data_IF_754506420189
#
_entry.id   IF_754506420189
#
_cell.length_a   1.000
_cell.length_b   1.000
_cell.length_c   1.000
_cell.angle_alpha   90.00
_cell.angle_beta   90.00
_cell.angle_gamma   90.00
#
_symmetry.space_group_name_H-M   'P 1'
#
loop_
_entity.id
_entity.type
_entity.pdbx_description
1 polymer ?
#
# COMPACT_ATOMS: atom_id res chain seq x y z
N UNK A 1 -2.51 -5.09 -27.12
CA UNK A 1 -2.01 -5.99 -26.82
C UNK A 1 -2.51 -6.42 -25.11
N UNK A 2 -3.27 -7.48 -24.78
CA UNK A 2 -3.15 -7.51 -23.22
C UNK A 2 -2.18 -8.37 -22.72
N UNK A 3 -1.25 -8.51 -21.88
CA UNK A 3 -0.63 -8.51 -20.87
C UNK A 3 -1.07 -9.67 -20.60
N UNK A 4 -0.69 -11.13 -20.86
CA UNK A 4 -0.88 -12.29 -20.31
C UNK A 4 -0.10 -11.84 -18.57
N UNK A 5 -1.00 -11.72 -17.83
CA UNK A 5 -1.07 -11.66 -16.20
C UNK A 5 -1.04 -13.11 -15.83
N UNK A 6 0.90 -13.21 -15.78
CA UNK A 6 1.15 -14.50 -14.71
C UNK A 6 0.75 -14.33 -13.29
N UNK A 7 -0.57 -14.66 -12.78
CA UNK A 7 -1.05 -14.14 -11.14
C UNK A 7 -2.12 -15.51 -11.04
N UNK A 8 -2.16 -15.51 -9.98
CA UNK A 8 -3.29 -16.54 -9.24
C UNK A 8 -4.34 -15.80 -10.10
N UNK A 9 -5.11 -16.70 -10.64
CA UNK A 9 -6.63 -16.85 -11.24
C UNK A 9 -7.77 -16.78 -10.20
N UNK A 10 -8.21 -15.64 -9.95
CA UNK A 10 -9.33 -15.52 -8.90
C UNK A 10 -10.65 -16.96 -9.36
N UNK A 11 -11.17 -17.52 -8.89
CA UNK A 11 -11.30 -18.86 -9.36
C UNK A 11 -12.78 -18.57 -8.33
N UNK A 12 -13.81 -17.73 -8.70
CA UNK A 12 -15.01 -17.57 -8.28
C UNK A 12 -15.99 -18.65 -8.55
N UNK A 13 -16.86 -19.61 -7.82
CA UNK A 13 -17.71 -20.67 -7.99
C UNK A 13 -18.75 -20.40 -8.11
N UNK A 14 -19.24 -19.36 -7.86
CA UNK A 14 -20.76 -19.29 -8.14
C UNK A 14 -21.12 -17.87 -8.25
N UNK A 15 -21.96 -17.90 -8.74
CA UNK A 15 -22.79 -16.06 -9.19
C UNK A 15 -22.84 -15.18 -8.00
N UNK A 16 -22.58 -14.57 -7.19
CA UNK A 16 -23.11 -14.14 -5.98
C UNK A 16 -24.13 -13.22 -5.79
N UNK A 17 -24.81 -13.23 -7.19
CA UNK A 17 -26.26 -12.23 -7.49
C UNK A 17 -27.27 -13.84 -7.04
N UNK A 18 -27.49 -14.88 -7.90
CA UNK A 18 -28.17 -15.62 -8.48
C UNK A 18 -28.36 -17.35 -7.44
N UNK A 19 -26.67 -17.66 -7.47
CA UNK A 19 -25.72 -18.98 -6.98
C UNK A 19 -25.52 -19.70 -7.45
N UNK A 20 -25.74 -19.56 -9.42
CA UNK A 20 -25.58 -20.36 -10.51
C UNK A 20 -24.22 -20.69 -10.21
N UNK A 21 -23.69 -21.94 -10.49
CA UNK A 21 -22.07 -22.15 -10.76
C UNK A 21 -21.75 -22.38 -12.06
N UNK A 22 -22.23 -21.24 -12.97
CA UNK A 22 -22.14 -21.33 -14.70
C UNK A 22 -21.65 -19.65 -14.61
N UNK A 23 -20.78 -19.58 -13.73
CA UNK A 23 -20.63 -17.83 -13.97
C UNK A 23 -18.73 -18.19 -14.78
N UNK A 24 -18.51 -17.50 -15.27
CA UNK A 24 -17.79 -17.06 -16.55
C UNK A 24 -16.79 -16.53 -16.39
N UNK A 25 -15.35 -16.62 -16.38
CA UNK A 25 -14.30 -15.62 -15.52
C UNK A 25 -13.71 -14.82 -17.52
N UNK A 26 -13.96 -14.13 -17.35
CA UNK A 26 -13.29 -13.35 -18.80
C UNK A 26 -12.11 -12.79 -18.39
N UNK A 27 -10.95 -12.90 -18.65
CA UNK A 27 -9.74 -12.44 -18.28
C UNK A 27 -8.95 -11.86 -17.39
N UNK A 28 -9.86 -12.69 -16.08
CA UNK A 28 -9.42 -12.19 -14.72
C UNK A 28 -10.01 -10.86 -14.54
N UNK A 29 -10.51 -9.68 -15.30
CA UNK A 29 -11.10 -8.99 -14.81
C UNK A 29 -12.26 -8.76 -14.58
N UNK A 30 -12.96 -9.72 -15.02
CA UNK A 30 -14.86 -9.71 -14.62
C UNK A 30 -15.17 -10.86 -15.02
N UNK A 31 -16.18 -11.55 -14.19
CA UNK A 31 -17.09 -12.27 -14.59
C UNK A 31 -18.37 -12.36 -15.09
N UNK A 32 -19.11 -12.98 -15.51
CA UNK A 32 -20.20 -13.31 -16.57
C UNK A 32 -21.12 -14.50 -15.57
N UNK A 33 -22.52 -14.06 -15.40
CA UNK A 33 -23.36 -14.90 -15.17
C UNK A 33 -23.99 -15.22 -16.54
N UNK A 34 -23.97 -16.06 -16.92
CA UNK A 34 -25.40 -15.94 -18.16
C UNK A 34 -26.50 -16.44 -17.84
N UNK A 35 -26.46 -17.02 -16.03
CA UNK A 35 -28.34 -17.47 -16.04
C UNK A 35 -28.98 -16.07 -15.67
N UNK A 36 -28.28 -14.95 -14.91
CA UNK A 36 -29.70 -13.74 -14.73
C UNK A 36 -28.49 -12.65 -14.68
N UNK A 37 -27.70 -12.43 -15.93
CA UNK A 37 -26.86 -11.23 -16.60
C UNK A 37 -25.86 -10.31 -15.81
N UNK A 38 -25.53 -10.45 -14.27
CA UNK A 38 -24.81 -10.30 -13.50
C UNK A 38 -23.22 -10.28 -13.86
N UNK A 39 -22.84 -9.05 -13.82
CA UNK A 39 -21.21 -8.47 -14.44
C UNK A 39 -20.48 -8.40 -13.31
N UNK A 40 -20.02 -8.58 -12.38
CA UNK A 40 -18.76 -9.05 -11.28
C UNK A 40 -17.62 -8.54 -12.06
N UNK A 41 -17.19 -7.08 -11.74
CA UNK A 41 -16.09 -6.65 -11.93
C UNK A 41 -15.02 -7.05 -10.75
N UNK A 42 -13.63 -7.29 -10.99
CA UNK A 42 -12.58 -7.32 -10.76
C UNK A 42 -12.44 -5.56 -10.18
N UNK A 43 -12.61 -4.85 -9.53
CA UNK A 43 -12.20 -3.63 -9.37
C UNK A 43 -10.99 -3.21 -8.66
N UNK A 44 -10.12 -2.24 -9.42
CA UNK A 44 -8.90 -1.51 -8.51
C UNK A 44 -9.15 -1.40 -6.74
N UNK A 45 -8.96 -2.04 -6.16
CA UNK A 45 -9.13 -1.33 -4.49
C UNK A 45 -8.05 -0.10 -4.66
N UNK A 46 -8.34 0.94 -3.53
CA UNK A 46 -7.28 2.14 -3.24
C UNK A 46 -7.02 1.63 -1.94
N UNK A 47 -5.30 2.06 -2.07
CA UNK A 47 -4.74 2.14 -0.69
C UNK A 47 -4.17 3.54 -1.12
N UNK A 48 -3.75 3.97 1.24
CA UNK A 48 -2.81 5.13 0.92
C UNK A 48 -1.83 4.66 1.72
N UNK A 49 -0.50 5.29 1.29
CA UNK A 49 0.94 5.28 1.91
C UNK A 49 1.41 6.57 1.98
N UNK A 50 1.69 6.90 3.22
CA UNK A 50 2.43 8.09 4.02
C UNK A 50 4.18 7.93 4.43
N UNK A 51 5.05 8.72 3.24
CA UNK A 51 6.34 8.60 3.09
C UNK A 51 6.43 10.25 4.37
N UNK A 52 6.95 9.38 5.06
CA UNK A 52 8.10 10.34 6.54
C UNK A 52 9.35 10.53 6.06
N UNK A 53 9.94 11.63 5.75
CA UNK A 53 11.62 11.73 5.60
C UNK A 53 12.12 12.82 6.80
N UNK A 54 13.44 12.67 7.31
CA UNK A 54 13.88 13.82 7.77
C UNK A 54 14.70 14.86 7.00
N UNK A 55 15.72 15.47 6.76
CA UNK A 55 16.51 16.27 6.30
C UNK A 55 17.98 15.81 5.92
N UNK A 56 17.64 14.75 6.32
CA UNK A 56 19.10 14.03 6.25
C UNK A 56 18.57 12.20 4.86
N UNK A 57 17.56 12.50 4.47
CA UNK A 57 16.53 11.49 3.77
C UNK A 57 16.67 10.34 4.19
N UNK A 58 16.85 10.04 5.42
CA UNK A 58 16.06 8.86 6.44
C UNK A 58 14.48 8.87 6.15
N UNK A 59 14.50 7.51 5.58
CA UNK A 59 12.70 7.43 5.27
C UNK A 59 12.07 6.40 6.75
N UNK A 60 10.94 6.67 7.52
CA UNK A 60 10.88 5.92 7.81
C UNK A 60 9.66 4.64 7.38
N UNK A 61 9.89 3.69 7.77
CA UNK A 61 8.95 2.30 7.51
C UNK A 61 8.62 1.88 8.94
N UNK A 62 7.62 0.68 8.63
CA UNK A 62 7.19 -0.17 9.32
C UNK A 62 7.65 -1.58 9.38
N UNK A 63 7.62 -2.39 9.92
CA UNK A 63 8.30 -3.81 9.32
C UNK A 63 7.08 -5.22 9.96
N UNK A 64 5.93 -5.38 8.85
CA UNK A 64 4.55 -6.05 8.61
C UNK A 64 5.03 -6.72 9.88
N UNK A 65 4.31 -7.13 10.81
CA UNK A 65 3.72 -8.31 12.11
C UNK A 65 2.61 -9.33 10.87
N UNK A 66 2.05 -9.13 9.67
CA UNK A 66 1.09 -10.05 9.66
C UNK A 66 1.48 -10.61 7.70
N UNK A 67 0.38 -11.24 7.69
CA UNK A 67 0.94 -11.78 5.82
C UNK A 67 -0.19 -10.92 5.37
N UNK A 68 0.36 -10.44 3.62
CA UNK A 68 1.15 -10.75 2.90
C UNK A 68 2.67 -10.35 3.35
N UNK A 69 3.55 -10.43 3.12
CA UNK A 69 4.93 -10.61 3.00
C UNK A 69 5.49 -9.50 4.67
N UNK A 70 5.00 -10.54 5.31
CA UNK A 70 5.55 -10.48 6.63
C UNK A 70 6.90 -10.18 7.08
N UNK A 71 7.44 -9.45 7.94
CA UNK A 71 8.83 -9.30 8.14
C UNK A 71 9.43 -8.19 6.84
N UNK A 72 9.01 -8.15 5.91
CA UNK A 72 9.13 -6.70 5.38
C UNK A 72 8.34 -5.49 5.53
N UNK A 73 9.63 -4.22 5.30
CA UNK A 73 9.62 -2.76 5.21
C UNK A 73 8.12 -2.52 4.64
N UNK A 74 7.32 -1.72 4.55
CA UNK A 74 6.46 -0.80 4.46
C UNK A 74 5.98 0.40 4.56
N UNK A 75 5.91 1.76 4.01
CA UNK A 75 5.76 2.85 4.24
C UNK A 75 4.51 2.75 5.52
N UNK A 76 3.86 3.61 6.34
CA UNK A 76 2.38 3.41 7.24
C UNK A 76 1.54 3.79 6.26
N UNK A 77 0.20 2.91 6.46
CA UNK A 77 -0.51 3.26 5.40
C UNK A 77 -1.23 1.77 5.24
N UNK A 78 -2.48 1.96 4.57
CA UNK A 78 -3.81 0.46 4.31
C UNK A 78 -4.71 0.79 3.02
N UNK A 79 -6.14 0.21 3.00
CA UNK A 79 -6.46 0.50 2.42
C UNK A 79 -7.55 1.51 2.47
N UNK A 80 -8.07 2.01 1.42
CA UNK A 80 -9.03 3.35 2.14
C UNK A 80 -10.45 2.55 1.86
N UNK A 81 -11.10 3.13 3.22
CA UNK A 81 -12.34 2.77 3.45
C UNK A 81 -13.28 3.53 3.09
N UNK A 82 -14.77 2.55 2.81
CA UNK A 82 -15.97 3.25 1.77
C UNK A 82 -16.00 4.31 2.72
N UNK A 83 -16.79 5.76 1.93
CA UNK A 83 -16.67 7.13 2.86
C UNK A 83 -15.70 7.66 3.24
N UNK A 84 -14.59 7.33 3.14
CA UNK A 84 -13.31 8.23 3.13
C UNK A 84 -12.31 8.70 1.99
N UNK A 85 -11.93 10.10 1.96
CA UNK A 85 -11.19 10.26 1.17
C UNK A 85 -9.42 9.51 0.82
N UNK A 86 -8.31 9.66 0.05
CA UNK A 86 -7.26 8.75 0.31
C UNK A 86 -6.24 9.58 1.43
N UNK A 87 -7.06 11.05 1.38
CA UNK A 87 -6.22 11.76 2.50
C UNK A 87 -6.32 11.48 3.59
N UNK A 88 -7.64 11.16 3.81
CA UNK A 88 -8.50 10.75 5.74
C UNK A 88 -7.45 9.06 5.53
N UNK A 89 -7.65 8.68 4.73
CA UNK A 89 -7.52 7.25 5.46
C UNK A 89 -5.75 7.15 5.43
N UNK A 90 -4.90 7.97 4.63
CA UNK A 90 -3.68 8.27 4.83
C UNK A 90 -3.39 8.95 6.11
N UNK A 91 -4.33 9.88 6.86
CA UNK A 91 -3.95 10.37 8.29
C UNK A 91 -4.58 9.28 9.17
N UNK A 92 -5.24 8.27 9.06
CA UNK A 92 -5.92 7.22 9.56
C UNK A 92 -5.30 6.16 10.29
N UNK A 93 -4.52 5.79 9.01
CA UNK A 93 -3.93 4.37 8.87
C UNK A 93 -2.14 5.05 9.92
N UNK A 94 -2.16 6.61 9.31
CA UNK A 94 -0.58 7.02 10.67
C UNK A 94 -0.78 6.70 11.81
N UNK A 95 -2.31 7.40 12.48
CA UNK A 95 -2.69 7.65 13.82
C UNK A 95 -2.64 5.93 14.12
N UNK A 96 -3.33 4.69 13.49
CA UNK A 96 -3.50 3.67 14.19
C UNK A 96 -2.47 2.78 13.87
N UNK A 97 -1.19 2.75 13.18
CA UNK A 97 0.08 2.12 12.84
C UNK A 97 1.73 2.38 13.72
N UNK A 98 1.27 3.57 14.00
CA UNK A 98 2.66 4.99 14.03
C UNK A 98 1.85 5.60 15.21
N UNK A 99 0.97 5.35 15.54
CA UNK A 99 0.41 6.23 16.53
C UNK A 99 1.01 7.66 16.84
N UNK A 100 0.81 8.45 15.44
CA UNK A 100 1.01 9.88 15.40
C UNK A 100 -0.33 10.34 14.18
N UNK A 101 -0.92 11.49 15.16
CA UNK A 101 -1.48 12.74 14.16
C UNK A 101 -0.72 13.27 13.66
N UNK A 102 -0.72 12.70 12.03
CA UNK A 102 -0.46 13.88 11.29
C UNK A 102 -1.24 15.19 10.46
N UNK A 103 -1.28 15.92 10.80
CA UNK A 103 -2.14 16.90 10.57
C UNK A 103 -2.49 17.11 9.10
N UNK A 104 -1.38 17.21 8.20
CA UNK A 104 -1.59 17.41 7.06
C UNK A 104 -0.33 16.42 6.31
N UNK A 105 -1.37 15.77 4.86
CA UNK A 105 -0.29 15.14 3.79
C UNK A 105 -0.62 15.62 2.16
N UNK A 106 0.56 15.79 1.96
CA UNK A 106 0.95 16.05 0.49
C UNK A 106 1.10 15.13 -0.49
N UNK A 107 0.11 15.52 -1.46
CA UNK A 107 0.40 14.04 -2.70
C UNK A 107 1.69 14.11 -3.64
N UNK A 108 2.01 12.64 -3.18
CA UNK A 108 3.10 12.64 -4.16
C UNK A 108 3.03 11.65 -5.30
N UNK A 109 2.71 10.67 -5.44
CA UNK A 109 2.26 10.31 -6.24
C UNK A 109 1.69 9.24 -6.28
N UNK A 110 1.06 8.30 -7.46
CA UNK A 110 0.04 6.89 -7.16
C UNK A 110 0.83 5.95 -8.33
N UNK A 111 0.36 4.80 -7.69
CA UNK A 111 1.38 3.24 -8.35
C UNK A 111 0.33 2.36 -8.65
N UNK A 112 0.54 1.50 -9.46
CA UNK A 112 -0.52 -0.03 -9.64
C UNK A 112 0.33 -1.16 -8.51
N UNK A 113 -0.18 -1.41 -8.12
CA UNK A 113 0.07 -2.68 -7.28
C UNK A 113 -0.77 -4.19 -7.36
N UNK A 114 0.10 -5.57 -6.98
CA UNK A 114 -0.59 -6.60 -6.76
C UNK A 114 -0.71 -7.13 -5.09
N UNK A 115 -2.10 -7.15 -4.67
CA UNK A 115 -1.94 -7.62 -3.40
C UNK A 115 -2.44 -8.61 -3.26
N UNK A 116 -1.88 -10.02 -2.74
CA UNK A 116 -2.25 -11.46 -2.86
C UNK A 116 -2.55 -11.69 -1.01
N UNK A 117 -4.21 -11.91 -1.13
CA UNK A 117 -4.62 -12.29 0.17
C UNK A 117 -5.45 -13.54 -0.18
N UNK A 118 -5.34 -14.67 0.93
CA UNK A 118 -5.92 -15.66 1.14
C UNK A 118 -6.30 -16.23 -0.20
N UNK A 119 -5.15 -16.16 -1.20
CA UNK A 119 -5.65 -16.94 -2.26
C UNK A 119 -6.62 -16.19 -3.71
N UNK A 120 -6.85 -14.94 -3.29
CA UNK A 120 -7.70 -13.70 -3.96
C UNK A 120 -6.39 -12.86 -4.65
N UNK A 121 -5.79 -12.48 -5.96
CA UNK A 121 -5.30 -11.45 -5.91
C UNK A 121 -6.23 -10.26 -6.46
N UNK A 122 -5.54 -9.39 -5.58
CA UNK A 122 -6.31 -7.75 -5.58
C UNK A 122 -5.21 -6.87 -6.48
N UNK A 123 -6.09 -6.60 -7.27
CA UNK A 123 -5.51 -4.95 -8.16
C UNK A 123 -5.59 -4.07 -7.22
N UNK A 124 -4.36 -3.03 -6.76
CA UNK A 124 -4.69 -1.89 -6.28
C UNK A 124 -4.00 -0.90 -6.76
N UNK A 125 -4.51 0.34 -6.39
CA UNK A 125 -3.88 1.77 -7.40
C UNK A 125 -3.40 1.73 -5.64
N UNK A 126 -2.36 2.25 -5.24
CA UNK A 126 -1.33 3.02 -4.02
C UNK A 126 -1.31 4.27 -4.74
N UNK A 127 -2.00 4.92 -3.49
CA UNK A 127 -2.12 6.59 -3.72
C UNK A 127 -0.99 7.43 -2.29
N UNK A 128 0.15 7.78 -2.87
CA UNK A 128 1.35 8.17 -1.74
C UNK A 128 1.69 9.37 -1.51
N UNK A 129 1.21 9.83 -0.40
CA UNK A 129 1.55 10.68 0.25
C UNK A 129 3.13 11.54 0.91
N UNK A 130 3.18 12.28 1.56
CA UNK A 130 4.59 12.94 2.36
C UNK A 130 3.52 13.79 3.08
N UNK A 131 4.26 13.01 4.44
CA UNK A 131 4.07 14.16 5.44
C UNK A 131 5.72 14.44 6.32
N UNK A 132 5.36 15.49 7.08
CA UNK A 132 6.67 16.37 7.87
C UNK A 132 6.82 15.95 8.97
N UNK A 133 8.03 15.24 9.07
CA UNK A 133 8.38 14.79 10.46
C UNK A 133 8.26 15.83 11.24
N UNK A 134 7.35 15.67 12.88
CA UNK A 134 6.88 16.62 13.67
C UNK A 134 8.14 17.07 14.87
N UNK A 135 8.20 18.42 14.38
CA UNK A 135 9.00 19.55 14.19
C UNK A 135 10.13 18.95 15.82
N UNK A 136 9.42 18.50 16.65
CA UNK A 136 9.94 17.96 17.77
C UNK A 136 11.58 16.98 17.71
N UNK A 137 11.50 16.41 16.34
CA UNK A 137 12.17 15.52 15.92
C UNK A 137 13.47 16.61 14.74
N UNK A 138 14.38 16.09 15.26
CA UNK A 138 15.73 16.38 13.91
C UNK A 138 15.50 15.26 13.21
N UNK A 139 15.53 14.12 13.24
CA UNK A 139 15.85 12.40 12.83
C UNK A 139 15.05 11.68 13.03
N UNK A 140 14.55 10.54 11.66
CA UNK A 140 13.57 9.40 11.75
C UNK A 140 14.14 8.68 12.91
N UNK A 141 15.26 8.47 13.11
CA UNK A 141 15.83 7.15 14.46
C UNK A 141 15.48 8.10 16.09
N UNK A 142 15.08 9.34 16.37
CA UNK A 142 14.52 9.72 16.97
C UNK A 142 13.36 9.78 17.05
N UNK A 143 12.74 10.43 16.36
CA UNK A 143 10.87 10.14 16.00
C UNK A 143 11.00 8.30 16.37
N UNK A 144 11.40 7.09 15.58
CA UNK A 144 10.89 6.32 15.97
C UNK A 144 10.83 5.27 17.34
N UNK A 145 11.95 6.06 18.19
CA UNK A 145 11.85 5.89 19.74
C UNK A 145 10.59 6.26 20.32
N UNK A 146 9.23 7.29 19.64
CA UNK A 146 8.54 7.55 20.43
C UNK A 146 7.55 7.07 19.65
N UNK A 147 7.22 5.87 18.97
CA UNK A 147 6.12 5.78 17.91
C UNK A 147 5.75 4.53 19.11
N UNK A 148 4.91 4.00 18.81
CA UNK A 148 3.63 2.64 19.13
C UNK A 148 3.60 2.21 18.26
N UNK A 149 4.25 1.10 17.93
CA UNK A 149 3.80 -0.37 17.24
C UNK A 149 2.33 -0.72 17.35
N UNK A 150 1.38 -0.64 16.51
CA UNK A 150 -0.06 -1.25 16.44
C UNK A 150 -0.16 -2.65 16.56
N UNK A 151 -0.87 -3.27 17.49
CA UNK A 151 -0.15 -4.95 17.98
C UNK A 151 -1.04 -5.79 16.87
N UNK A 152 -0.25 -6.82 16.48
CA UNK A 152 -0.52 -8.00 15.17
C UNK A 152 -0.44 -6.85 13.83
N UNK A 153 -0.87 -5.73 13.35
CA UNK A 153 0.43 -5.39 12.41
C UNK A 153 1.61 -5.16 12.34
N UNK A 154 2.05 -4.13 12.95
CA UNK A 154 3.49 -4.00 12.98
C UNK A 154 4.43 -4.16 14.22
N UNK A 155 5.54 -5.26 13.40
CA UNK A 155 6.49 -5.90 14.19
C UNK A 155 7.56 -4.47 14.88
N UNK A 156 7.67 -3.19 14.11
CA UNK A 156 8.23 -2.64 14.49
C UNK A 156 8.85 -1.90 13.87
N UNK A 157 9.99 -0.08 14.04
CA UNK A 157 9.80 0.60 12.72
C UNK A 157 11.72 0.29 12.84
N UNK A 158 12.07 0.91 11.82
CA UNK A 158 13.25 1.26 11.04
C UNK A 158 13.29 2.12 9.99
N UNK A 159 14.36 2.93 9.66
CA UNK A 159 14.78 3.82 9.04
C UNK A 159 15.59 3.48 7.92
N UNK A 160 15.89 3.87 6.33
CA UNK A 160 16.45 3.37 5.91
C UNK A 160 16.94 5.16 5.03
N UNK A 161 18.50 4.38 4.33
CA UNK A 161 18.31 6.27 3.86
C UNK A 161 18.35 5.86 2.48
N UNK A 162 17.35 6.91 1.29
CA UNK A 162 16.89 6.97 0.42
C UNK A 162 17.29 7.84 -0.67
N UNK A 163 18.43 8.15 -0.87
CA UNK A 163 19.01 9.42 -1.40
C UNK A 163 19.26 8.86 -3.20
N UNK A 164 19.53 7.32 -3.80
CA UNK A 164 19.79 6.68 -5.14
C UNK A 164 19.12 5.57 -4.78
N UNK A 165 18.76 5.02 -6.36
CA UNK A 165 18.31 4.19 -6.64
C UNK A 165 18.67 2.49 -6.02
N UNK A 166 20.05 2.49 -6.12
CA UNK A 166 21.02 1.70 -4.97
C UNK A 166 20.42 1.55 -3.13
N UNK A 167 20.46 2.64 -2.99
CA UNK A 167 19.38 2.06 -1.76
C UNK A 167 18.05 1.97 -1.64
N UNK A 168 17.45 2.30 -2.53
CA UNK A 168 16.25 1.56 -2.84
C UNK A 168 16.37 0.11 -2.73
N UNK A 169 17.15 -0.13 -3.26
CA UNK A 169 17.81 -1.68 -3.59
C UNK A 169 18.02 -2.79 -2.80
N UNK A 170 18.66 -1.77 -1.63
CA UNK A 170 18.73 -2.43 -0.07
C UNK A 170 17.76 -2.75 1.20
N UNK A 171 16.34 -1.91 0.44
CA UNK A 171 15.30 -2.44 1.20
C UNK A 171 14.55 -3.37 0.94
N UNK A 172 14.38 -4.42 2.47
CA UNK A 172 12.93 -5.55 1.52
C UNK A 172 11.63 -4.84 1.73
N UNK A 173 11.71 -4.06 0.61
CA UNK A 173 9.95 -3.36 0.52
C UNK A 173 9.38 -4.77 0.08
N UNK A 174 8.12 -4.75 0.94
CA UNK A 174 6.84 -5.26 0.73
C UNK A 174 6.17 -5.45 -0.49
N UNK A 175 6.01 -4.30 -0.75
CA UNK A 175 5.41 -3.76 -2.19
C UNK A 175 6.20 -3.64 -3.31
N UNK A 176 5.89 -3.39 -4.84
CA UNK A 176 6.64 -2.68 -5.50
C UNK A 176 5.96 -1.40 -5.79
N UNK A 177 4.66 -1.05 -5.43
CA UNK A 177 4.72 0.48 -5.47
C UNK A 177 5.24 1.41 -4.81
N UNK A 178 5.58 0.50 -3.46
CA UNK A 178 6.85 1.74 -2.68
C UNK A 178 8.18 1.62 -3.31
N UNK A 179 8.71 0.93 -3.86
CA UNK A 179 9.66 0.63 -5.12
C UNK A 179 10.04 1.91 -6.07
N UNK A 180 8.33 2.28 -6.66
CA UNK A 180 8.19 3.18 -7.74
C UNK A 180 8.05 4.47 -7.04
N UNK A 181 7.15 4.12 -6.14
CA UNK A 181 7.29 5.90 -4.87
C UNK A 181 8.32 6.14 -4.94
N UNK A 182 9.25 5.54 -3.86
CA UNK A 182 10.83 5.85 -3.58
C UNK A 182 11.66 6.17 -5.03
N UNK A 183 12.00 6.23 -5.96
CA UNK A 183 12.04 6.56 -7.40
C UNK A 183 11.94 7.88 -7.67
N UNK A 184 10.20 7.60 -7.37
CA UNK A 184 9.79 9.34 -7.80
C UNK A 184 10.08 10.24 -6.76
N UNK A 185 10.34 9.88 -5.44
CA UNK A 185 10.76 10.81 -4.04
C UNK A 185 12.02 11.52 -4.43
N UNK A 186 13.30 10.28 -4.59
CA UNK A 186 14.41 10.84 -5.31
C UNK A 186 14.44 11.78 -6.63
N UNK A 187 13.42 11.50 -7.08
CA UNK A 187 13.77 12.54 -8.99
C UNK A 187 12.91 13.74 -8.52
N UNK A 188 12.03 13.77 -7.53
CA UNK A 188 11.48 15.37 -7.15
C UNK A 188 12.67 16.14 -6.38
N UNK A 189 12.93 15.42 -5.36
CA UNK A 189 14.08 16.32 -4.22
C UNK A 189 15.36 16.66 -5.11
N UNK A 190 15.65 16.08 -6.04
CA UNK A 190 17.00 16.44 -6.54
C UNK A 190 16.83 17.61 -7.77
N UNK A 191 15.92 17.94 -7.98
CA UNK A 191 15.60 19.67 -8.45
C UNK A 191 15.48 20.62 -7.84
#
# INVERSE_FOLDING_TARGET
>A
MTKQINGLKNDFKMCPMCGSKKIENHGNRKWICPECGYDLYNNVATAAGVVIRDRYNNVLFEIRAKQPRKGYAAVPGGFVDFDESAEEAAIRECREEIGVEVKEVKFLCSAPNTYEYKNVEYKTCDIFFTAELPPQFDTIDDFIKSLKAEEGEVAGFVSYKVESPEDIEKIPLAFESAKVTLNHLIKISGR
#
